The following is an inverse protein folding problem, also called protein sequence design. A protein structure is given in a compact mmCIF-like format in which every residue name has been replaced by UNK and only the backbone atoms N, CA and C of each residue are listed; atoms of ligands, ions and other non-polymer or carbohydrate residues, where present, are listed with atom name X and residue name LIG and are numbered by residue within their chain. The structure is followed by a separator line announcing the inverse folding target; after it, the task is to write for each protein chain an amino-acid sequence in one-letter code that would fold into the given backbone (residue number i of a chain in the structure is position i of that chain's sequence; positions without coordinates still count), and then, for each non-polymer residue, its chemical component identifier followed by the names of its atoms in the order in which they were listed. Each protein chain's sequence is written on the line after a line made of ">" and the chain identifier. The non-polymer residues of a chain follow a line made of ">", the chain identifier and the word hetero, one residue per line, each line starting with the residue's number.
data_IF_789753925535
#
_entry.id   IF_789753925535
#
_cell.length_a   1.000
_cell.length_b   1.000
_cell.length_c   1.000
_cell.angle_alpha   90.00
_cell.angle_beta   90.00
_cell.angle_gamma   90.00
#
_symmetry.space_group_name_H-M   'P 1'
#
loop_
_entity.id
_entity.type
_entity.pdbx_description
1 polymer ?
#
# COMPACT_ATOMS: atom_id res chain seq x y z
N UNK A 1 -3.25 -5.82 0.31
CA UNK A 1 -4.33 -4.10 0.45
C UNK A 1 -5.17 -4.92 0.91
N UNK A 2 -6.11 -3.88 1.58
CA UNK A 2 -7.75 -3.84 2.10
C UNK A 2 -8.27 -4.11 0.75
N UNK A 3 -8.17 -2.83 0.22
CA UNK A 3 -9.18 -2.32 -1.39
C UNK A 3 -8.52 -3.03 -2.61
N UNK A 4 -7.48 -4.03 -2.52
CA UNK A 4 -6.86 -3.92 -3.38
C UNK A 4 -6.80 -3.27 -4.74
N UNK A 5 -6.69 -2.12 -4.51
CA UNK A 5 -6.94 -1.14 -5.49
C UNK A 5 -5.03 -0.34 -5.51
N UNK A 6 -4.89 -0.74 -7.08
CA UNK A 6 -3.37 -0.06 -7.56
C UNK A 6 -3.09 1.59 -6.96
N UNK A 7 -2.05 1.64 -6.51
CA UNK A 7 -1.77 3.22 -5.84
C UNK A 7 -0.60 3.39 -6.36
N UNK A 8 -0.28 4.72 -6.83
CA UNK A 8 1.42 5.22 -7.13
C UNK A 8 1.29 6.43 -5.74
N UNK A 9 2.50 6.29 -5.03
CA UNK A 9 3.17 7.56 -4.48
C UNK A 9 3.84 8.55 -4.63
N UNK A 10 3.53 9.87 -5.14
CA UNK A 10 4.40 10.56 -5.97
C UNK A 10 5.25 11.44 -4.53
N UNK A 11 6.62 10.53 -4.26
CA UNK A 11 6.99 11.17 -3.05
C UNK A 11 8.51 10.19 -3.63
N UNK A 12 9.22 10.51 -2.96
CA UNK A 12 10.43 10.07 -2.76
C UNK A 12 11.09 9.08 -1.72
N UNK A 13 9.81 8.84 -0.44
CA UNK A 13 9.91 8.06 0.54
C UNK A 13 8.61 8.01 1.35
N UNK A 14 8.75 6.64 1.80
CA UNK A 14 6.98 6.57 2.91
C UNK A 14 7.95 5.87 4.13
N UNK A 15 6.63 6.38 5.02
CA UNK A 15 6.91 5.77 6.33
C UNK A 15 6.15 4.65 6.34
N UNK A 16 5.31 3.81 5.36
CA UNK A 16 4.72 2.99 5.44
C UNK A 16 4.79 1.58 4.24
N UNK A 17 6.33 1.26 4.79
CA UNK A 17 6.90 0.32 3.68
C UNK A 17 6.15 -1.23 3.09
N UNK A 18 5.44 -1.27 4.37
CA UNK A 18 4.49 -3.02 3.96
C UNK A 18 3.83 -2.18 3.27
N UNK A 19 3.41 -1.13 2.68
CA UNK A 19 2.35 -1.20 1.84
C UNK A 19 2.80 -1.02 0.33
N UNK A 20 3.84 -1.12 0.25
CA UNK A 20 4.91 -1.52 -1.02
C UNK A 20 5.47 -2.76 -1.00
N UNK A 21 5.44 -3.38 0.08
CA UNK A 21 6.19 -4.67 0.09
C UNK A 21 5.47 -5.91 0.13
N UNK A 22 4.57 -5.38 0.66
CA UNK A 22 3.08 -6.24 0.85
C UNK A 22 1.67 -5.65 0.25
N UNK A 23 1.34 -4.35 0.04
CA UNK A 23 0.31 -3.69 -0.58
C UNK A 23 0.87 -3.54 -1.94
N UNK A 24 -0.64 -3.18 -2.57
CA UNK A 24 -0.92 -2.48 -4.09
C UNK A 24 0.37 -1.28 -4.39
N UNK A 25 0.53 -0.63 -3.21
CA UNK A 25 1.29 0.96 -3.70
C UNK A 25 2.89 0.62 -3.96
N UNK A 26 2.59 1.58 -5.12
CA UNK A 26 4.11 1.64 -6.09
C UNK A 26 5.13 3.17 -5.62
N UNK A 27 6.09 3.18 -5.13
CA UNK A 27 6.65 4.64 -4.82
C UNK A 27 7.27 5.06 -6.54
N UNK A 28 6.60 6.21 -6.62
CA UNK A 28 6.71 6.40 -8.01
C UNK A 28 8.23 8.14 -8.11
N UNK A 29 8.19 8.27 -6.72
CA UNK A 29 9.05 9.62 -7.04
C UNK A 29 8.65 11.07 -7.29
N UNK A 30 9.20 12.11 -7.39
CA UNK A 30 8.83 13.23 -7.74
C UNK A 30 9.13 13.36 -9.26
N UNK A 31 9.48 12.54 -9.87
CA UNK A 31 9.99 13.05 -11.40
C UNK A 31 8.53 12.59 -12.19
N UNK A 32 8.10 13.36 -13.05
CA UNK A 32 6.99 13.46 -13.88
C UNK A 32 7.14 12.16 -14.69
N UNK A 33 8.27 11.61 -15.36
CA UNK A 33 8.66 11.08 -16.57
C UNK A 33 8.89 9.69 -15.57
N UNK A 34 8.49 9.45 -14.37
CA UNK A 34 8.19 8.39 -14.42
C UNK A 34 6.61 7.65 -14.18
N UNK A 35 5.73 8.62 -14.33
CA UNK A 35 4.65 8.69 -14.11
C UNK A 35 4.01 7.71 -15.35
N UNK A 36 4.06 7.79 -16.41
CA UNK A 36 4.17 7.23 -17.58
C UNK A 36 4.78 5.79 -17.46
N UNK A 37 6.25 4.95 -17.27
CA UNK A 37 5.54 4.08 -17.21
C UNK A 37 4.91 3.15 -16.40
N UNK A 38 5.19 3.61 -15.25
CA UNK A 38 3.99 2.95 -13.79
C UNK A 38 2.20 2.66 -14.69
N UNK A 39 2.07 4.37 -15.19
CA UNK A 39 0.53 3.96 -15.73
C UNK A 39 0.72 2.75 -16.78
N UNK A 40 1.74 2.88 -17.66
CA UNK A 40 1.57 1.57 -18.64
C UNK A 40 1.55 0.04 -18.28
N UNK A 41 2.24 0.17 -17.14
CA UNK A 41 1.95 -0.88 -16.30
C UNK A 41 0.49 -1.48 -15.80
N UNK A 42 0.29 -0.64 -15.09
CA UNK A 42 -1.51 -0.39 -14.73
C UNK A 42 -2.06 -0.77 -15.82
N UNK A 43 -1.79 -0.31 -17.48
CA UNK A 43 -3.28 -1.07 -17.92
C UNK A 43 -2.60 -2.20 -18.76
N UNK A 44 -1.35 -2.30 -18.25
CA UNK A 44 -1.32 -4.02 -19.33
C UNK A 44 -1.63 -5.04 -18.04
N UNK A 45 -2.70 -4.46 -16.64
CA UNK A 45 -2.61 -5.86 -15.82
C UNK A 45 -1.19 -6.02 -15.31
N UNK A 46 -0.37 -5.65 -15.02
CA UNK A 46 1.28 -6.21 -15.25
C UNK A 46 1.32 -5.67 -13.31
N UNK A 47 0.29 -5.22 -12.48
CA UNK A 47 0.10 -4.88 -11.39
C UNK A 47 0.36 -5.31 -10.52
N UNK A 48 1.34 -5.68 -9.15
CA UNK A 48 2.00 -6.41 -8.51
C UNK A 48 0.40 -7.24 -7.76
N UNK A 49 0.99 -8.31 -7.32
CA UNK A 49 -0.10 -9.17 -6.74
C UNK A 49 0.16 -8.79 -5.35
N UNK A 50 -0.63 -8.77 -4.30
CA UNK A 50 -0.14 -8.01 -2.99
C UNK A 50 -1.31 -9.24 -2.47
N UNK A 51 -0.71 -9.35 -0.99
CA UNK A 51 -1.13 -9.96 0.44
C UNK A 51 -1.77 -9.45 1.71
N UNK A 52 -2.04 -9.68 2.02
CA UNK A 52 -2.97 -9.12 3.53
C UNK A 52 -1.67 -8.44 4.66
N UNK A 53 -1.76 -7.18 4.68
CA UNK A 53 -0.77 -6.74 5.57
C UNK A 53 -1.82 -7.06 6.75
N UNK A 54 -0.29 -7.74 7.61
CA UNK A 54 -0.75 -8.04 8.95
C UNK A 54 -1.38 -7.24 9.98
N UNK A 55 -2.27 -7.32 11.04
CA UNK A 55 -2.73 -6.31 11.62
C UNK A 55 -4.01 -4.99 10.92
N UNK A 56 -3.83 -5.18 9.92
CA UNK A 56 -4.67 -4.47 9.20
C UNK A 56 -6.05 -4.95 8.42
N UNK A 57 -7.01 -5.85 10.08
CA UNK A 57 -8.00 -6.40 10.40
C UNK A 57 -8.91 -5.87 10.49
N UNK A 58 -8.89 -4.79 10.67
CA UNK A 58 -10.01 -3.87 11.45
C UNK A 58 -10.23 -4.40 13.06
N UNK A 59 -9.30 -4.73 13.76
CA UNK A 59 -10.09 -5.42 15.06
C UNK A 59 -9.03 -4.47 15.85
N UNK A 60 -8.40 -3.26 15.58
CA UNK A 60 -7.46 -2.01 16.26
C UNK A 60 -8.39 -1.79 17.36
N UNK A 61 -9.65 -1.45 17.88
CA UNK A 61 -10.25 -0.81 18.78
C UNK A 61 -10.19 -1.83 19.53
N UNK A 62 -11.02 -3.28 19.11
CA UNK A 62 -11.00 -4.47 20.30
C UNK A 62 -9.83 -4.46 20.91
N UNK A 63 -8.40 -4.61 20.48
CA UNK A 63 -7.22 -5.07 21.24
C UNK A 63 -6.46 -3.85 22.07
N UNK A 64 -7.25 -2.89 21.75
CA UNK A 64 -6.61 -1.63 22.67
C UNK A 64 -7.90 -1.51 23.81
N UNK A 65 -9.08 -1.58 23.77
CA UNK A 65 -10.08 -2.00 24.91
C UNK A 65 -10.01 -3.26 25.60
N UNK A 66 -8.89 -4.26 25.64
CA UNK A 66 -8.39 -5.67 25.96
C UNK A 66 -7.49 -5.26 27.02
N UNK A 67 -6.43 -3.95 26.58
CA UNK A 67 -5.23 -3.64 27.00
C UNK A 67 -5.56 -3.33 28.18
N UNK A 68 -6.50 -2.32 27.98
CA UNK A 68 -7.57 -0.74 28.94
C UNK A 68 -8.19 -1.38 29.81
N UNK A 69 -8.55 -2.38 29.53
CA UNK A 69 -10.03 -2.71 30.97
C UNK A 69 -8.97 -4.27 31.25
N UNK A 70 -8.06 -4.59 31.20
CA UNK A 70 -7.16 -5.70 31.74
C UNK A 70 -6.18 -5.27 32.81
#
# INVERSE_FOLDING_TARGET
>A
SIMNVPCLTLRDNTERPETITLGTNELVGTNPDNIKPYLQKLFAGNWKQTQTIPMWDGQTAKRIIKVLTS
#
